data_IF_657091413148
#
_entry.id   IF_657091413148
#
_cell.length_a   1.000
_cell.length_b   1.000
_cell.length_c   1.000
_cell.angle_alpha   90.00
_cell.angle_beta   90.00
_cell.angle_gamma   90.00
#
_symmetry.space_group_name_H-M   'P 1'
#
loop_
_entity.id
_entity.type
_entity.pdbx_description
1 polymer ?
#
# COMPACT_ATOMS: atom_id res chain seq x y z
N UNK A 1 18.69 7.96 3.56
CA UNK A 1 19.09 8.83 2.59
C UNK A 1 18.62 8.16 0.91
N UNK A 2 17.84 7.48 0.71
CA UNK A 2 18.22 6.73 -0.58
C UNK A 2 18.02 7.80 -1.88
N UNK A 3 19.13 7.35 -2.53
CA UNK A 3 19.24 8.12 -3.97
C UNK A 3 19.05 7.03 -5.54
N UNK A 4 18.39 7.65 -6.30
CA UNK A 4 18.30 6.71 -7.57
C UNK A 4 18.38 7.70 -8.46
N UNK A 5 18.87 7.45 -9.51
CA UNK A 5 19.35 8.47 -10.83
C UNK A 5 18.73 7.56 -11.74
N UNK A 6 18.24 8.15 -12.98
CA UNK A 6 18.17 7.42 -14.38
C UNK A 6 18.76 8.74 -15.32
N UNK A 7 19.86 9.02 -15.73
CA UNK A 7 20.85 9.89 -16.17
C UNK A 7 20.74 10.93 -15.54
N UNK A 8 19.90 11.85 -16.10
CA UNK A 8 19.75 13.27 -15.10
C UNK A 8 18.83 13.38 -14.20
N UNK A 9 17.74 12.54 -14.53
CA UNK A 9 16.70 12.09 -13.36
C UNK A 9 16.88 12.40 -12.34
N UNK A 10 16.40 12.16 -11.33
CA UNK A 10 16.32 11.89 -9.97
C UNK A 10 15.38 11.02 -9.63
N UNK A 11 15.40 10.01 -9.55
CA UNK A 11 13.69 9.44 -9.40
C UNK A 11 13.66 8.85 -7.89
N UNK A 12 14.66 8.70 -7.07
CA UNK A 12 14.76 9.18 -5.55
C UNK A 12 15.21 9.99 -5.03
N UNK A 13 15.81 10.47 -4.38
CA UNK A 13 15.82 12.25 -4.10
C UNK A 13 16.50 12.57 -2.45
N UNK A 14 16.57 11.20 -1.39
CA UNK A 14 17.38 11.50 -0.13
C UNK A 14 16.06 10.35 0.49
N UNK A 15 15.39 9.45 0.05
CA UNK A 15 14.12 9.03 0.58
C UNK A 15 14.83 8.14 1.96
N UNK A 16 13.83 8.76 2.93
CA UNK A 16 14.29 8.20 4.10
C UNK A 16 12.59 7.47 4.57
N UNK A 17 12.55 6.25 4.98
CA UNK A 17 11.33 5.76 5.65
C UNK A 17 11.47 4.79 6.48
N UNK A 18 10.75 4.36 7.58
CA UNK A 18 10.58 3.34 8.54
C UNK A 18 9.65 2.59 8.27
N UNK A 19 9.21 1.36 8.19
CA UNK A 19 8.19 0.47 8.32
C UNK A 19 8.28 -0.44 9.44
N UNK A 20 7.39 -0.51 10.32
CA UNK A 20 7.68 -1.45 11.82
C UNK A 20 6.69 -2.63 11.11
N UNK A 21 7.66 -3.97 12.08
CA UNK A 21 7.09 -5.14 11.42
C UNK A 21 5.78 -5.22 12.05
N UNK A 22 5.39 -6.12 11.21
CA UNK A 22 3.78 -6.61 11.75
C UNK A 22 3.13 -5.38 11.43
N UNK A 23 3.26 -4.37 10.38
CA UNK A 23 2.28 -3.63 10.41
C UNK A 23 2.22 -3.46 8.53
N UNK A 24 0.93 -2.57 8.55
CA UNK A 24 0.16 -2.15 7.28
C UNK A 24 0.45 -0.98 6.95
N UNK A 25 1.91 -0.95 5.66
CA UNK A 25 2.04 0.32 5.87
C UNK A 25 1.70 1.13 3.89
N UNK A 26 1.09 2.26 4.33
CA UNK A 26 0.35 2.61 2.96
C UNK A 26 1.59 4.01 2.54
N UNK A 27 2.17 3.42 0.75
CA UNK A 27 2.77 4.69 0.29
C UNK A 27 1.87 4.87 -0.58
N UNK A 28 1.57 6.67 0.38
CA UNK A 28 0.65 7.13 -0.88
C UNK A 28 1.56 8.49 -1.81
N UNK A 29 1.07 8.39 -3.30
CA UNK A 29 1.67 9.68 -4.08
C UNK A 29 0.75 9.77 -5.48
N UNK A 30 1.03 10.90 -6.01
CA UNK A 30 0.82 10.71 -7.58
C UNK A 30 1.37 9.61 -8.30
N UNK A 31 0.72 9.27 -9.88
CA UNK A 31 1.57 8.49 -10.92
C UNK A 31 3.17 9.58 -10.91
N UNK A 32 4.31 8.79 -10.38
CA UNK A 32 5.52 9.27 -10.94
C UNK A 32 6.30 9.93 -9.76
N UNK A 33 5.62 10.05 -8.97
CA UNK A 33 6.36 10.06 -7.58
C UNK A 33 7.79 9.53 -7.06
N UNK A 34 7.77 8.35 -7.56
CA UNK A 34 9.23 7.45 -7.27
C UNK A 34 8.24 5.92 -6.97
N UNK A 35 6.96 5.84 -6.21
CA UNK A 35 6.72 4.46 -5.05
C UNK A 35 7.02 3.38 -6.10
N UNK A 36 6.64 2.83 -7.11
CA UNK A 36 7.58 1.91 -7.87
C UNK A 36 8.75 1.71 -8.04
N UNK A 37 9.59 2.58 -8.47
CA UNK A 37 11.31 2.51 -7.99
C UNK A 37 11.51 2.45 -6.74
N UNK A 38 10.85 3.11 -5.71
CA UNK A 38 11.39 2.75 -4.34
C UNK A 38 10.97 1.25 -3.88
N UNK A 39 9.96 0.75 -4.45
CA UNK A 39 9.67 -0.95 -4.27
C UNK A 39 10.72 -1.46 -5.29
N UNK A 40 11.16 -1.65 -6.33
CA UNK A 40 11.93 -2.00 -7.01
C UNK A 40 13.73 -1.72 -6.35
N UNK A 41 13.62 -0.94 -5.66
CA UNK A 41 14.78 -1.01 -4.60
C UNK A 41 14.67 -1.85 -3.31
N UNK A 42 13.41 -2.04 -2.62
CA UNK A 42 12.98 -2.87 -1.64
C UNK A 42 13.06 -4.36 -2.20
N UNK A 43 13.25 -4.59 -3.14
CA UNK A 43 12.35 -5.58 -3.78
C UNK A 43 13.92 -6.52 -4.24
N UNK A 44 15.05 -5.37 -4.39
CA UNK A 44 16.48 -5.66 -4.29
C UNK A 44 16.21 -6.01 -6.07
N UNK A 45 15.77 -5.25 -7.11
CA UNK A 45 15.61 -5.21 -8.03
C UNK A 45 16.40 -4.59 -8.64
N UNK A 46 16.24 -2.97 -8.33
CA UNK A 46 17.40 -1.83 -8.30
C UNK A 46 18.44 -1.89 -7.52
N UNK A 47 19.57 -1.73 -7.65
CA UNK A 47 20.85 -1.06 -6.89
C UNK A 47 20.88 0.74 -6.70
N UNK A 48 20.85 1.15 -5.36
CA UNK A 48 20.52 2.40 -5.02
C UNK A 48 22.11 3.03 -6.07
N UNK A 49 22.47 4.29 -6.00
CA UNK A 49 23.09 5.38 -6.21
C UNK A 49 23.67 5.78 -5.16
N UNK A 50 23.04 6.03 -4.46
CA UNK A 50 23.49 6.13 -2.58
C UNK A 50 22.67 6.05 -1.80
N UNK A 51 23.12 6.06 -0.30
CA UNK A 51 22.44 5.40 0.91
C UNK A 51 21.92 3.90 1.11
N UNK A 52 21.08 3.76 1.88
CA UNK A 52 21.27 2.15 2.56
C UNK A 52 20.05 1.75 2.52
N UNK A 53 19.29 0.08 2.14
CA UNK A 53 18.56 -0.43 2.52
C UNK A 53 18.05 -1.54 3.16
N UNK A 54 17.35 -1.41 4.51
CA UNK A 54 17.91 -2.71 4.91
C UNK A 54 16.32 -3.55 5.54
N UNK A 55 16.44 -4.51 5.98
CA UNK A 55 14.77 -5.23 5.98
C UNK A 55 15.29 -6.59 7.09
N UNK A 56 14.61 -6.35 8.16
CA UNK A 56 15.33 -6.97 9.90
C UNK A 56 16.76 -6.82 9.89
N UNK A 57 17.37 -5.62 9.77
CA UNK A 57 18.38 -5.67 10.03
C UNK A 57 19.73 -5.88 9.04
N UNK A 58 18.90 -6.37 7.55
CA UNK A 58 19.89 -6.89 6.74
C UNK A 58 19.97 -6.64 5.50
N UNK A 59 20.82 -6.11 4.75
CA UNK A 59 20.98 -5.45 3.36
C UNK A 59 20.13 -6.15 2.10
N UNK A 60 19.16 -5.27 1.56
CA UNK A 60 18.13 -6.08 0.65
C UNK A 60 19.26 -6.54 -0.71
N UNK A 61 19.78 -5.78 -1.20
CA UNK A 61 20.72 -5.84 -2.52
C UNK A 61 21.55 -7.11 -2.62
N UNK A 62 21.38 -8.22 -3.15
CA UNK A 62 21.96 -9.85 -3.64
C UNK A 62 21.80 -10.24 -1.85
N UNK A 63 20.58 -9.83 -1.54
CA UNK A 63 20.17 -11.00 -0.32
C UNK A 63 19.44 -12.23 -0.62
N UNK A 64 20.00 -12.96 -0.53
CA UNK A 64 18.86 -14.53 -0.95
C UNK A 64 17.95 -14.46 0.41
N UNK A 65 18.65 -14.72 1.32
CA UNK A 65 18.12 -14.90 2.66
C UNK A 65 16.55 -13.62 2.93
N UNK A 66 17.45 -12.58 2.67
CA UNK A 66 16.06 -11.66 3.08
C UNK A 66 15.15 -11.84 1.97
N UNK A 67 15.29 -11.76 0.10
CA UNK A 67 14.33 -12.00 -0.82
C UNK A 67 13.76 -13.64 -0.72
N UNK A 68 14.48 -14.45 0.09
CA UNK A 68 13.06 -15.83 0.79
C UNK A 68 11.95 -15.52 1.65
N UNK A 69 12.27 -14.44 2.16
CA UNK A 69 11.09 -14.00 3.36
C UNK A 69 10.34 -12.75 3.00
N UNK A 70 10.17 -12.44 1.41
CA UNK A 70 9.41 -11.08 0.97
C UNK A 70 8.69 -12.06 -0.46
N UNK A 71 7.07 -11.67 -0.20
CA UNK A 71 6.59 -11.49 -1.70
C UNK A 71 6.63 -10.48 -1.86
N UNK A 72 6.48 -10.23 -3.19
CA UNK A 72 6.20 -9.12 -4.14
C UNK A 72 5.16 -9.24 -5.31
N UNK A 73 3.74 -8.36 -5.24
CA UNK A 73 3.07 -8.39 -6.59
C UNK A 73 3.04 -7.07 -6.88
N UNK A 74 3.91 -6.59 -8.11
CA UNK A 74 4.05 -6.10 -9.39
C UNK A 74 2.73 -5.37 -9.32
N UNK A 75 2.08 -3.60 -10.51
CA UNK A 75 0.99 -3.33 -10.87
C UNK A 75 0.51 -4.10 -11.52
N UNK A 76 1.96 -4.67 -12.63
CA UNK A 76 1.28 -5.88 -13.97
C UNK A 76 2.07 -7.45 -13.36
N UNK A 77 1.27 -8.11 -12.88
CA UNK A 77 1.77 -9.45 -12.35
C UNK A 77 2.24 -9.84 -13.76
N UNK A 78 3.00 -10.71 -13.80
CA UNK A 78 4.33 -11.80 -14.31
C UNK A 78 3.71 -12.95 -14.39
N UNK A 79 3.47 -13.71 -15.56
CA UNK A 79 2.87 -15.00 -15.59
C UNK A 79 3.37 -15.54 -17.00
N UNK A 80 3.95 -16.95 -16.80
CA UNK A 80 4.65 -17.29 -18.49
C UNK A 80 3.42 -17.77 -19.48
N UNK A 81 3.76 -17.90 -20.76
CA UNK A 81 2.94 -17.50 -21.70
C UNK A 81 1.57 -18.76 -21.42
N UNK A 82 2.09 -19.98 -21.36
CA UNK A 82 0.66 -21.14 -21.35
C UNK A 82 0.67 -21.26 -20.01
N UNK A 83 0.66 -20.79 -18.52
CA UNK A 83 0.91 -21.15 -17.32
C UNK A 83 -0.72 -20.70 -17.00
N UNK A 84 -1.59 -21.86 -16.39
CA UNK A 84 -2.35 -22.08 -15.64
C UNK A 84 -2.12 -21.34 -13.94
N UNK A 85 -2.98 -21.57 -13.17
CA UNK A 85 -2.84 -21.22 -11.60
C UNK A 85 -2.19 -22.32 -10.87
N UNK A 86 -2.27 -23.72 -11.33
CA UNK A 86 -1.76 -24.67 -10.84
C UNK A 86 0.25 -24.75 -11.48
N UNK A 87 0.60 -24.48 -12.27
CA UNK A 87 1.71 -24.34 -13.20
C UNK A 87 2.55 -23.37 -12.42
N UNK A 88 1.62 -22.22 -11.87
CA UNK A 88 2.35 -20.86 -10.94
C UNK A 88 2.77 -21.49 -9.81
N UNK A 89 1.54 -22.59 -9.30
CA UNK A 89 1.46 -23.05 -8.10
C UNK A 89 3.26 -23.93 -7.39
N UNK A 90 2.68 -24.78 -8.88
CA UNK A 90 3.98 -25.65 -8.69
C UNK A 90 5.80 -24.52 -8.80
N UNK A 91 5.61 -23.54 -9.32
CA UNK A 91 6.78 -23.05 -9.89
C UNK A 91 7.11 -22.16 -8.62
N UNK A 92 6.46 -21.83 -7.84
CA UNK A 92 6.25 -20.82 -6.48
C UNK A 92 6.29 -21.74 -5.58
N UNK A 93 6.14 -22.94 -5.56
CA UNK A 93 6.49 -24.08 -3.95
C UNK A 93 7.87 -24.40 -4.89
N UNK A 94 8.03 -24.50 -5.78
CA UNK A 94 9.89 -24.99 -6.07
C UNK A 94 10.61 -23.59 -5.47
N UNK A 95 10.34 -22.13 -5.36
CA UNK A 95 10.92 -21.25 -4.96
C UNK A 95 11.28 -20.72 -3.81
N UNK A 96 9.83 -21.23 -2.93
CA UNK A 96 9.47 -20.63 -1.45
C UNK A 96 9.67 -21.98 -0.75
N UNK A 97 10.66 -22.02 -0.04
CA UNK A 97 10.76 -23.23 0.99
C UNK A 97 9.42 -23.26 2.16
N UNK A 98 9.02 -21.99 2.37
CA UNK A 98 7.40 -21.63 2.80
C UNK A 98 6.19 -21.88 2.62
N UNK A 99 6.51 -22.29 1.18
CA UNK A 99 5.18 -22.23 0.72
C UNK A 99 4.40 -23.35 0.88
N UNK A 100 2.87 -22.83 1.57
CA UNK A 100 2.10 -23.55 2.39
C UNK A 100 0.84 -23.71 1.09
N UNK A 101 0.88 -25.31 0.81
CA UNK A 101 0.28 -25.83 -0.06
C UNK A 101 -1.46 -26.39 -0.02
N UNK A 102 -1.19 -26.57 1.99
CA UNK A 102 -2.70 -26.32 2.10
C UNK A 102 -3.39 -25.10 2.07
N UNK A 103 -2.83 -24.19 2.46
CA UNK A 103 -3.23 -23.08 2.15
C UNK A 103 -3.92 -22.64 0.66
N UNK A 104 -3.03 -23.22 0.05
CA UNK A 104 -3.23 -22.49 -1.86
C UNK A 104 -4.62 -23.51 -2.32
N UNK A 105 -4.97 -24.22 -1.84
CA UNK A 105 -6.51 -24.98 -2.13
C UNK A 105 -7.63 -24.73 -0.79
N UNK A 106 -6.85 -24.08 0.51
CA UNK A 106 -8.11 -23.63 1.14
C UNK A 106 -8.49 -22.19 0.37
N UNK A 107 -7.76 -21.44 -0.14
CA UNK A 107 -7.76 -19.84 -0.63
C UNK A 107 -8.58 -20.05 -2.04
N UNK A 108 -8.90 -21.13 -2.17
CA UNK A 108 -9.31 -21.37 -3.53
C UNK A 108 -11.06 -21.06 -3.47
N UNK A 109 -11.57 -21.16 -2.27
CA UNK A 109 -12.86 -20.44 -1.85
C UNK A 109 -13.26 -19.26 -1.61
N UNK A 110 -12.05 -18.28 -1.61
CA UNK A 110 -12.28 -17.34 -1.69
C UNK A 110 -11.59 -16.71 -3.48
N UNK A 111 -11.35 -16.97 -4.30
CA UNK A 111 -11.23 -16.98 -5.61
C UNK A 111 -12.32 -18.16 -6.43
N UNK A 112 -13.80 -17.96 -6.39
CA UNK A 112 -14.23 -18.89 -7.23
C UNK A 112 -14.52 -18.90 -8.42
N UNK A 113 -14.47 -17.55 -8.61
CA UNK A 113 -14.39 -16.96 -10.41
C UNK A 113 -12.90 -17.70 -10.92
N UNK A 114 -12.06 -17.78 -10.65
CA UNK A 114 -10.63 -18.98 -10.80
C UNK A 114 -10.56 -20.17 -11.51
N UNK A 115 -11.04 -20.53 -12.73
CA UNK A 115 -10.73 -21.71 -12.79
C UNK A 115 -8.54 -22.13 -13.10
N UNK A 116 -8.48 -23.08 -12.24
CA UNK A 116 -7.16 -23.08 -12.03
C UNK A 116 -6.28 -23.87 -13.15
N UNK A 117 -7.11 -24.54 -14.45
CA UNK A 117 -6.65 -25.00 -15.09
C UNK A 117 -6.72 -24.13 -16.62
N UNK A 118 -7.61 -23.11 -16.26
CA UNK A 118 -7.23 -22.17 -17.41
C UNK A 118 -6.21 -21.03 -17.63
N UNK A 119 -5.69 -20.92 -18.45
CA UNK A 119 -4.65 -20.05 -19.22
C UNK A 119 -4.91 -18.65 -18.25
N UNK A 120 -3.69 -18.26 -16.86
CA UNK A 120 -3.98 -17.14 -16.89
C UNK A 120 -4.09 -15.88 -17.39
N UNK A 121 -3.19 -15.75 -18.44
CA UNK A 121 -3.28 -14.47 -19.59
C UNK A 121 -4.56 -14.10 -20.33
N UNK A 122 -5.89 -15.05 -20.23
CA UNK A 122 -7.20 -15.40 -20.62
C UNK A 122 -8.12 -14.68 -19.83
N UNK A 123 -7.56 -14.75 -18.53
CA UNK A 123 -8.33 -14.07 -17.22
C UNK A 123 -8.90 -12.57 -17.36
N UNK A 124 -9.17 -11.72 -16.63
CA UNK A 124 -9.39 -10.41 -16.81
C UNK A 124 -8.42 -10.04 -15.84
N UNK A 125 -7.84 -8.72 -16.11
CA UNK A 125 -6.65 -7.73 -14.73
C UNK A 125 -7.01 -8.30 -13.97
N UNK A 126 -8.27 -7.86 -13.46
CA UNK A 126 -8.75 -8.13 -11.79
C UNK A 126 -8.17 -10.01 -11.35
N UNK A 127 -8.87 -10.47 -12.47
CA UNK A 127 -8.69 -12.15 -11.74
C UNK A 127 -7.14 -12.28 -12.00
N UNK A 128 -6.10 -11.55 -12.63
CA UNK A 128 -4.51 -11.59 -12.98
C UNK A 128 -4.42 -11.36 -11.38
N UNK A 129 -4.80 -10.59 -10.84
CA UNK A 129 -4.20 -9.90 -9.89
C UNK A 129 -4.59 -11.01 -8.42
N UNK A 130 -5.84 -11.24 -9.01
CA UNK A 130 -6.53 -12.30 -7.84
C UNK A 130 -5.66 -13.33 -7.61
N UNK A 131 -4.99 -13.60 -8.64
CA UNK A 131 -3.88 -14.86 -8.67
C UNK A 131 -2.60 -14.75 -8.43
N UNK A 132 -2.32 -13.39 -8.27
CA UNK A 132 -1.10 -13.13 -7.73
C UNK A 132 -1.39 -13.33 -6.24
N UNK A 133 -2.42 -12.28 -6.04
CA UNK A 133 -2.62 -12.50 -4.53
C UNK A 133 -1.81 -13.95 -3.65
N UNK A 134 -3.24 -14.89 -4.98
CA UNK A 134 -3.34 -16.20 -3.84
C UNK A 134 -2.33 -16.74 -3.58
N UNK A 135 -1.33 -16.84 -4.58
CA UNK A 135 -0.18 -17.44 -5.18
C UNK A 135 1.17 -16.72 -4.06
N UNK A 136 0.80 -15.42 -3.54
CA UNK A 136 1.85 -14.40 -2.80
C UNK A 136 1.52 -14.66 -1.25
N UNK A 137 0.03 -15.19 -1.07
CA UNK A 137 -0.34 -15.28 0.08
C UNK A 137 0.59 -16.84 0.95
N UNK A 138 0.47 -17.56 -0.44
CA UNK A 138 0.98 -19.30 -0.11
C UNK A 138 2.65 -19.01 0.03
N UNK A 139 3.19 -18.44 -0.50
CA UNK A 139 4.65 -17.88 0.22
C UNK A 139 4.98 -17.78 1.68
N UNK A 140 3.74 -17.74 2.26
CA UNK A 140 3.83 -16.95 3.71
C UNK A 140 5.38 -16.29 3.97
N UNK A 141 4.56 -14.99 3.38
CA UNK A 141 6.10 -14.11 3.59
C UNK A 141 5.94 -13.44 5.23
N UNK A 142 7.00 -12.79 5.64
CA UNK A 142 7.24 -12.08 6.59
C UNK A 142 6.95 -10.73 6.10
N UNK A 143 7.53 -10.06 4.60
CA UNK A 143 6.92 -8.84 4.22
C UNK A 143 6.28 -9.21 2.83
N UNK A 144 5.35 -8.69 2.87
CA UNK A 144 4.56 -8.16 1.87
C UNK A 144 4.82 -7.36 1.07
N UNK A 145 5.24 -7.23 -0.29
CA UNK A 145 5.13 -5.91 -0.48
C UNK A 145 4.20 -5.51 -2.11
N UNK A 146 3.08 -4.55 -2.37
CA UNK A 146 2.09 -4.60 -2.65
C UNK A 146 2.41 -3.64 -4.00
N UNK A 147 2.35 -3.19 -5.02
CA UNK A 147 2.61 -2.15 -6.15
C UNK A 147 1.35 -1.89 -6.59
N UNK A 148 0.37 -0.86 -6.04
CA UNK A 148 -0.99 -0.44 -6.95
C UNK A 148 -1.56 -1.88 -6.96
N UNK A 149 -2.12 -2.75 -5.77
CA UNK A 149 -2.64 -3.77 -5.89
C UNK A 149 -3.88 -4.05 -6.31
N UNK A 150 -4.77 -2.98 -5.88
CA UNK A 150 -6.45 -2.93 -6.03
C UNK A 150 -6.71 -2.42 -7.57
N UNK A 151 -6.09 -1.45 -8.32
CA UNK A 151 -6.26 -1.52 -9.61
C UNK A 151 -7.15 -2.47 -10.50
N UNK A 152 -8.14 -2.03 -10.97
CA UNK A 152 -9.08 -3.20 -11.56
C UNK A 152 -9.79 -4.29 -11.03
N UNK A 153 -9.65 -4.00 -9.38
CA UNK A 153 -10.37 -5.00 -8.67
C UNK A 153 -11.80 -4.30 -8.51
N UNK A 154 -13.08 -4.77 -8.39
CA UNK A 154 -14.40 -4.53 -7.93
C UNK A 154 -14.51 -4.05 -6.38
N UNK A 155 -15.14 -3.17 -5.89
CA UNK A 155 -15.26 -3.32 -4.54
C UNK A 155 -15.52 -4.04 -3.68
N UNK A 156 -16.23 -5.32 -4.29
CA UNK A 156 -16.74 -6.71 -2.89
C UNK A 156 -15.36 -7.63 -2.96
N UNK A 157 -14.24 -7.62 -4.01
CA UNK A 157 -12.83 -8.27 -4.24
C UNK A 157 -11.89 -7.39 -3.15
N UNK A 158 -11.63 -5.85 -3.36
CA UNK A 158 -10.76 -5.25 -2.48
C UNK A 158 -11.22 -5.61 -1.29
N UNK A 159 -12.26 -5.56 -0.74
CA UNK A 159 -12.80 -5.79 0.80
C UNK A 159 -12.30 -6.87 1.27
N UNK A 160 -12.94 -8.00 0.40
CA UNK A 160 -12.07 -9.36 0.81
C UNK A 160 -10.70 -9.79 0.83
N UNK A 161 -9.81 -9.48 -0.59
CA UNK A 161 -8.12 -9.11 -0.37
C UNK A 161 -7.97 -8.27 1.24
N UNK A 162 -8.50 -7.08 1.56
CA UNK A 162 -8.24 -6.56 2.88
C UNK A 162 -8.31 -7.11 3.75
N UNK A 163 -9.49 -7.98 3.80
CA UNK A 163 -9.60 -9.27 5.08
C UNK A 163 -8.98 -9.91 5.42
N UNK A 164 -8.35 -10.69 4.19
CA UNK A 164 -7.21 -12.08 4.38
C UNK A 164 -5.94 -11.03 5.17
N UNK A 165 -6.07 -9.89 4.25
CA UNK A 165 -4.54 -9.36 4.63
C UNK A 165 -4.17 -9.10 5.85
N UNK A 166 -5.20 -8.61 6.46
CA UNK A 166 -5.33 -7.83 8.33
C UNK A 166 -5.60 -9.18 9.07
N UNK A 167 -6.18 -10.56 8.65
CA UNK A 167 -5.82 -11.97 9.41
C UNK A 167 -4.80 -12.16 9.45
N UNK A 168 -3.84 -12.06 8.04
CA UNK A 168 -2.36 -12.66 8.20
C UNK A 168 -1.64 -11.67 8.73
N UNK A 169 -1.56 -10.46 8.81
CA UNK A 169 -0.97 -9.12 9.92
C UNK A 169 -1.37 -9.75 11.71
N UNK A 170 -2.48 -9.84 11.75
CA UNK A 170 -3.09 -9.98 13.05
C UNK A 170 -2.16 -11.70 13.51
N UNK A 171 -2.74 -12.39 12.98
CA UNK A 171 -2.28 -13.80 13.23
C UNK A 171 -0.61 -14.25 13.02
N UNK A 172 -0.31 -13.94 12.25
CA UNK A 172 1.52 -13.94 11.73
C UNK A 172 2.63 -12.83 11.82
N UNK A 173 1.70 -11.89 12.21
CA UNK A 173 2.41 -10.22 12.21
C UNK A 173 3.23 -10.23 10.67
N UNK A 174 2.72 -10.92 9.72
CA UNK A 174 3.28 -10.27 8.42
C UNK A 174 3.51 -8.70 8.16
N UNK A 175 4.36 -8.25 8.20
CA UNK A 175 4.11 -7.02 7.56
C UNK A 175 4.29 -6.62 6.30
N UNK A 176 3.15 -5.69 5.78
CA UNK A 176 2.55 -5.39 4.84
C UNK A 176 2.76 -3.84 3.76
N UNK A 177 3.57 -3.87 2.93
CA UNK A 177 3.81 -2.27 2.72
C UNK A 177 2.85 -2.46 1.28
N UNK A 178 1.65 -1.34 0.97
CA UNK A 178 1.30 -1.03 -0.12
C UNK A 178 1.32 0.51 -0.58
N UNK A 179 1.57 0.04 -2.13
CA UNK A 179 1.47 1.64 -2.93
C UNK A 179 -0.01 2.11 -3.48
N UNK A 180 -0.27 3.42 -3.18
CA UNK A 180 -1.72 3.38 -4.22
C UNK A 180 -1.33 5.11 -4.25
N UNK A 181 -1.92 5.54 -5.13
CA UNK A 181 -2.00 7.15 -5.53
C UNK A 181 -3.52 7.05 -5.19
N UNK A 182 -4.70 7.18 -3.90
CA UNK A 182 -5.62 6.76 -3.78
C UNK A 182 -5.27 6.93 -2.15
N UNK A 183 -5.07 7.53 -1.42
CA UNK A 183 -5.17 7.61 0.16
C UNK A 183 -6.17 7.38 0.92
N UNK A 184 -7.35 7.65 -0.03
CA UNK A 184 -8.74 6.94 0.73
C UNK A 184 -9.31 5.30 0.38
N UNK A 185 -8.25 4.48 -0.15
CA UNK A 185 -7.78 3.04 -0.18
C UNK A 185 -7.78 2.24 0.55
N UNK A 186 -6.66 3.00 1.66
CA UNK A 186 -6.05 2.80 3.03
C UNK A 186 -6.49 2.94 4.04
N UNK A 187 -6.90 4.24 4.34
CA UNK A 187 -7.43 5.19 5.11
C UNK A 187 -7.89 4.47 6.38
N UNK A 188 -8.61 2.87 6.21
CA UNK A 188 -9.47 1.83 7.02
C UNK A 188 -8.66 0.63 7.20
N UNK A 189 -7.43 0.85 6.47
CA UNK A 189 -6.45 -0.44 6.56
C UNK A 189 -4.83 -0.64 7.48
N UNK A 190 -4.56 1.08 6.57
CA UNK A 190 -2.70 0.66 7.40
C UNK A 190 -2.75 1.07 8.61
N UNK A 191 -1.57 0.83 8.82
CA UNK A 191 -1.33 1.93 10.28
C UNK A 191 -0.43 3.01 10.31
N UNK A 192 0.06 3.00 9.41
CA UNK A 192 1.33 4.00 8.76
C UNK A 192 0.95 4.64 7.76
N UNK A 193 0.99 6.02 7.30
CA UNK A 193 1.23 6.62 6.11
C UNK A 193 2.46 7.15 5.60
N UNK A 194 3.03 6.73 4.18
CA UNK A 194 4.22 7.58 4.23
C UNK A 194 3.61 8.54 2.52
N UNK A 195 3.61 9.70 2.47
CA UNK A 195 3.09 10.48 1.22
C UNK A 195 4.58 10.81 0.35
N UNK A 196 4.34 10.33 -0.57
CA UNK A 196 5.26 10.77 -1.49
C UNK A 196 5.18 11.17 -2.81
N UNK A 197 6.16 12.13 -3.21
CA UNK A 197 6.14 13.23 -3.84
C UNK A 197 7.59 13.84 -4.63
N UNK A 198 7.71 13.42 -6.19
CA UNK A 198 9.31 14.22 -7.05
C UNK A 198 10.21 13.50 -5.69
N UNK A 199 10.16 11.78 -5.64
CA UNK A 199 11.00 11.29 -5.25
C UNK A 199 11.70 11.33 -4.03
N UNK A 200 10.75 12.05 -3.13
CA UNK A 200 10.66 12.39 -1.75
C UNK A 200 9.63 11.94 -0.88
N UNK A 201 10.00 11.03 0.28
CA UNK A 201 8.74 11.28 1.95
C UNK A 201 8.54 12.27 2.32
N UNK A 202 7.68 13.10 1.74
CA UNK A 202 7.40 14.28 2.47
C UNK A 202 6.74 14.77 3.98
N UNK A 203 5.86 13.15 4.23
CA UNK A 203 4.72 12.82 5.12
C UNK A 203 5.27 11.48 5.80
N UNK A 204 5.39 11.13 6.79
CA UNK A 204 5.52 10.23 7.45
C UNK A 204 4.44 9.61 8.23
N UNK A 205 3.26 9.27 8.63
CA UNK A 205 2.68 9.29 10.35
C UNK A 205 1.83 8.41 10.57
N UNK A 206 1.31 8.14 11.35
CA UNK A 206 -0.09 7.08 11.82
C UNK A 206 -1.04 7.41 11.20
N UNK A 207 -1.92 6.80 10.81
CA UNK A 207 -3.19 7.22 10.10
C UNK A 207 -4.06 7.54 11.52
N UNK A 208 -4.08 7.14 12.74
CA UNK A 208 -4.26 7.55 14.28
C UNK A 208 -3.98 9.01 14.66
N UNK A 209 -2.63 9.41 14.01
CA UNK A 209 -2.24 10.55 14.17
C UNK A 209 -2.92 11.98 13.53
N UNK A 210 -3.11 11.35 11.97
CA UNK A 210 -3.68 12.35 10.78
C UNK A 210 -5.50 12.04 11.14
N UNK A 211 -5.65 11.18 11.61
CA UNK A 211 -7.56 11.14 11.94
C UNK A 211 -8.11 12.35 13.36
N UNK A 212 -7.03 12.20 14.02
CA UNK A 212 -6.88 12.64 15.61
C UNK A 212 -6.99 14.38 15.94
N UNK A 213 -6.35 15.21 14.24
CA UNK A 213 -5.77 16.17 14.40
C UNK A 213 -6.22 17.03 13.01
N UNK A 214 -7.36 16.38 12.42
CA UNK A 214 -7.85 17.55 11.29
C UNK A 214 -8.78 17.13 10.86
N UNK A 215 -9.73 18.41 11.46
CA UNK A 215 -11.53 17.79 11.19
C UNK A 215 -11.56 18.61 9.53
N UNK A 216 -12.60 18.28 8.76
CA UNK A 216 -13.39 19.19 7.59
C UNK A 216 -14.82 19.41 8.49
N UNK A 217 -15.23 20.53 8.53
CA UNK A 217 -16.12 21.08 8.92
C UNK A 217 -16.74 21.82 7.83
N UNK A 218 -18.31 21.63 7.85
CA UNK A 218 -18.79 22.27 6.82
C UNK A 218 -20.18 23.24 7.25
N UNK A 219 -20.22 24.42 7.37
CA UNK A 219 -21.10 25.71 8.22
C UNK A 219 -21.68 26.43 6.98
N UNK A 220 -23.06 26.27 6.87
CA UNK A 220 -24.14 26.91 6.54
C UNK A 220 -24.75 28.29 7.18
N UNK A 221 -23.40 29.39 6.41
CA UNK A 221 -23.46 31.15 7.10
C UNK A 221 -24.83 31.58 6.82
N UNK A 222 -25.98 32.00 7.62
CA UNK A 222 -26.86 33.14 6.57
C UNK A 222 -26.31 34.25 6.34
N UNK A 223 -25.19 35.10 7.05
CA UNK A 223 -24.84 36.15 7.70
C UNK A 223 -23.03 36.30 7.82
N UNK A 224 -22.46 36.31 6.57
CA UNK A 224 -20.82 36.20 6.41
C UNK A 224 -20.06 35.05 7.06
N UNK A 225 -19.20 35.19 7.49
CA UNK A 225 -18.10 34.00 7.72
C UNK A 225 -17.80 34.02 9.01
N UNK A 226 -17.96 32.20 9.39
CA UNK A 226 -18.26 31.52 10.45
C UNK A 226 -16.61 31.78 11.70
N UNK A 227 -16.43 32.29 12.46
CA UNK A 227 -15.59 33.41 13.41
C UNK A 227 -15.56 31.43 14.35
N UNK A 228 -14.36 31.09 14.11
CA UNK A 228 -14.25 30.15 14.95
C UNK A 228 -13.21 30.42 16.52
N UNK A 229 -12.59 29.90 17.40
CA UNK A 229 -11.93 30.48 18.46
C UNK A 229 -10.20 30.58 17.54
N UNK A 230 -9.40 31.48 18.20
CA UNK A 230 -8.15 31.31 18.08
C UNK A 230 -7.22 30.30 18.11
N UNK A 231 -8.28 29.12 18.88
CA UNK A 231 -7.46 27.70 19.46
C UNK A 231 -7.27 26.68 18.62
N UNK A 232 -7.72 27.07 17.44
CA UNK A 232 -8.07 26.29 16.19
C UNK A 232 -7.16 27.20 14.70
N UNK A 233 -6.32 26.23 14.43
CA UNK A 233 -5.65 26.29 13.34
C UNK A 233 -6.49 26.17 12.03
N UNK A 234 -7.08 27.23 10.83
CA UNK A 234 -7.41 26.45 9.77
C UNK A 234 -6.08 26.38 8.84
N UNK A 235 -6.71 25.37 7.96
CA UNK A 235 -5.71 24.66 7.21
C UNK A 235 -6.06 25.36 6.08
N UNK A 236 -7.35 25.63 5.95
CA UNK A 236 -7.58 25.41 4.54
C UNK A 236 -9.05 26.10 4.99
N UNK A 237 -9.60 27.01 3.72
CA UNK A 237 -11.23 27.66 3.81
C UNK A 237 -11.59 27.70 2.17
N UNK A 238 -12.91 27.11 2.09
CA UNK A 238 -13.35 27.81 0.80
C UNK A 238 -14.94 28.04 1.24
N UNK A 239 -15.62 28.67 0.47
CA UNK A 239 -16.67 28.81 0.27
C UNK A 239 -17.65 28.50 -1.08
N UNK A 240 -18.57 27.78 -0.84
CA UNK A 240 -19.38 27.56 -1.94
C UNK A 240 -21.52 28.13 -1.86
N UNK A 241 -21.46 29.11 -2.03
CA UNK A 241 -22.38 30.09 -1.76
C UNK A 241 -22.25 30.54 -0.53
N UNK A 242 -23.46 30.02 0.14
CA UNK A 242 -23.75 29.97 1.72
C UNK A 242 -22.93 29.14 2.62
N UNK A 243 -22.15 27.91 1.91
CA UNK A 243 -21.69 27.15 2.98
C UNK A 243 -20.11 27.02 2.78
N UNK A 244 -19.68 27.63 3.82
CA UNK A 244 -18.11 27.47 4.58
C UNK A 244 -17.52 26.20 4.79
N UNK A 245 -16.46 25.85 3.70
CA UNK A 245 -16.13 24.26 4.14
C UNK A 245 -14.29 24.91 4.66
N UNK A 246 -14.13 24.61 5.63
CA UNK A 246 -12.82 24.47 6.60
C UNK A 246 -12.01 23.32 6.63
N UNK A 247 -10.89 22.85 6.52
CA UNK A 247 -10.09 22.39 7.69
C UNK A 247 -9.33 22.50 8.60
N UNK A 248 -9.65 22.18 9.20
CA UNK A 248 -9.25 22.42 10.62
C UNK A 248 -8.44 21.45 11.58
N UNK A 249 -7.11 21.86 12.09
CA UNK A 249 -6.40 21.32 13.24
C UNK A 249 -6.96 21.30 14.41
N UNK A 250 -7.59 19.91 14.65
CA UNK A 250 -8.42 19.62 15.93
C UNK A 250 -9.35 18.60 16.09
N UNK A 251 -9.44 18.25 17.41
CA UNK A 251 -10.40 17.01 17.35
C UNK A 251 -11.74 16.93 16.78
N UNK A 252 -12.53 16.66 15.85
CA UNK A 252 -13.93 16.72 15.51
C UNK A 252 -14.83 16.98 16.31
N UNK A 253 -14.64 16.73 17.42
CA UNK A 253 -15.88 16.53 18.70
C UNK A 253 -15.26 17.93 19.23
N UNK A 254 -14.77 18.13 19.72
CA UNK A 254 -13.60 19.53 20.41
C UNK A 254 -14.32 20.87 19.25
N UNK A 255 -14.21 20.82 18.10
CA UNK A 255 -14.29 21.72 16.88
C UNK A 255 -16.02 21.55 16.33
N UNK A 256 -16.47 20.68 16.48
CA UNK A 256 -18.00 20.59 16.89
C UNK A 256 -18.79 21.27 18.22
N UNK A 257 -18.10 21.14 18.80
CA UNK A 257 -18.92 21.66 20.26
C UNK A 257 -18.80 22.94 20.04
N UNK A 258 -17.96 23.97 19.10
CA UNK A 258 -17.91 25.44 19.27
C UNK A 258 -18.39 25.81 18.05
N UNK A 259 -19.14 25.87 17.03
CA UNK A 259 -20.01 25.93 15.96
C UNK A 259 -21.48 25.89 15.86
#
# INVERSE_FOLDING_TARGET
>A
NLIKKFGDFRALDGVNMHVASGNIYGLVGPNGAGKSTLIRHLTGVYRQDAGEIFIDGAPVYENKQVKAQMAYIPDEPFYFLQADTLEMMRYFRGMYESFDEKMFYRLQEFFPGIDMKRNIRRLSRGMQKQVAFWLALCCRPKLLILDEPLDGLDPVMRKQIWTILMSEVAERRTTVLVSSHNLRELEDVCDHVGIMNHGKVIIERSLFDLHGNISKIQVACQTGMPKLPKEFEILHMSNSGRVYTMIVKGNPREVAAVI
#
